data_IF_956387778218
#
_entry.id   IF_956387778218
#
_cell.length_a   1.000
_cell.length_b   1.000
_cell.length_c   1.000
_cell.angle_alpha   90.00
_cell.angle_beta   90.00
_cell.angle_gamma   90.00
#
_symmetry.space_group_name_H-M   'P 1'
#
loop_
_entity.id
_entity.type
_entity.pdbx_description
1 polymer ?
#
# COMPACT_ATOMS: atom_id res chain seq x y z
N UNK A 1 14.13 -22.81 -16.95
CA UNK A 1 13.67 -22.82 -18.51
C UNK A 1 12.92 -23.57 -18.38
N UNK A 2 12.31 -24.44 -18.22
CA UNK A 2 11.16 -25.87 -18.06
C UNK A 2 10.09 -25.33 -17.27
N UNK A 3 10.61 -25.16 -16.28
CA UNK A 3 9.53 -24.59 -14.98
C UNK A 3 8.77 -23.23 -15.46
N UNK A 4 9.54 -22.09 -16.35
CA UNK A 4 8.98 -20.94 -16.35
C UNK A 4 8.00 -21.26 -17.90
N UNK A 5 8.50 -22.10 -18.61
CA UNK A 5 7.66 -22.31 -19.96
C UNK A 5 6.23 -22.94 -19.38
N UNK A 6 6.57 -23.75 -18.14
CA UNK A 6 4.96 -24.26 -17.51
C UNK A 6 4.23 -23.29 -16.83
N UNK A 7 4.92 -22.59 -16.21
CA UNK A 7 4.32 -21.14 -15.30
C UNK A 7 3.54 -20.25 -16.10
N UNK A 8 3.98 -20.05 -17.46
CA UNK A 8 3.57 -18.85 -17.82
C UNK A 8 2.77 -19.70 -19.36
N UNK A 9 3.13 -20.61 -19.55
CA UNK A 9 1.45 -21.51 -20.28
C UNK A 9 2.40 -21.37 -21.83
N UNK A 10 3.69 -20.81 -21.63
CA UNK A 10 4.21 -20.19 -23.44
C UNK A 10 5.66 -21.76 -22.91
N UNK A 11 5.75 -22.04 -24.34
CA UNK A 11 7.03 -22.74 -24.77
C UNK A 11 8.07 -22.04 -25.33
N UNK A 12 8.20 -20.98 -25.25
CA UNK A 12 9.00 -19.99 -25.96
C UNK A 12 10.72 -20.18 -24.58
N UNK A 13 10.25 -19.78 -23.42
CA UNK A 13 11.24 -19.95 -22.84
C UNK A 13 12.08 -21.32 -22.30
N UNK A 14 11.25 -22.04 -23.01
CA UNK A 14 12.14 -23.38 -23.57
C UNK A 14 13.38 -23.80 -24.60
N UNK A 15 12.52 -23.33 -25.81
CA UNK A 15 13.05 -23.57 -26.81
C UNK A 15 14.15 -21.97 -27.75
N UNK A 16 13.53 -21.12 -26.77
CA UNK A 16 14.23 -19.80 -27.21
C UNK A 16 15.92 -19.55 -27.03
N UNK A 17 16.81 -19.47 -28.26
CA UNK A 17 17.91 -19.39 -28.12
C UNK A 17 18.30 -18.11 -27.72
N UNK A 18 17.20 -16.85 -27.44
CA UNK A 18 17.31 -15.71 -26.72
C UNK A 18 17.22 -15.77 -25.49
N UNK A 19 16.68 -16.82 -24.89
CA UNK A 19 16.68 -16.86 -23.72
C UNK A 19 18.04 -17.47 -23.02
N UNK A 20 19.02 -16.62 -22.20
CA UNK A 20 21.00 -16.89 -22.13
C UNK A 20 20.61 -17.12 -20.79
N UNK A 21 21.89 -17.37 -20.41
CA UNK A 21 22.12 -17.29 -18.46
C UNK A 21 21.66 -16.20 -17.88
N UNK A 22 21.80 -14.72 -18.53
CA UNK A 22 21.88 -13.92 -18.17
C UNK A 22 20.34 -13.04 -18.55
N UNK A 23 19.45 -13.47 -18.95
CA UNK A 23 18.15 -13.19 -19.29
C UNK A 23 17.79 -13.66 -17.77
N UNK A 24 17.12 -12.14 -17.55
CA UNK A 24 15.92 -12.05 -16.23
C UNK A 24 14.55 -12.14 -17.02
N UNK A 25 13.75 -12.81 -15.74
CA UNK A 25 11.95 -13.17 -15.73
C UNK A 25 11.68 -12.23 -14.61
N UNK A 26 10.75 -11.54 -15.49
CA UNK A 26 9.49 -10.39 -14.98
C UNK A 26 8.49 -11.44 -14.10
N UNK A 27 8.54 -11.92 -13.17
CA UNK A 27 7.65 -13.09 -12.15
C UNK A 27 6.13 -12.10 -12.32
N UNK A 28 5.94 -10.68 -11.87
CA UNK A 28 5.18 -10.19 -11.13
C UNK A 28 5.08 -9.10 -11.94
N UNK A 29 4.12 -8.41 -12.55
CA UNK A 29 3.99 -7.19 -13.52
C UNK A 29 3.70 -6.50 -12.47
N UNK A 30 2.54 -6.86 -11.99
CA UNK A 30 1.30 -5.49 -11.40
C UNK A 30 2.21 -5.21 -9.97
N UNK A 31 2.36 -3.77 -9.67
CA UNK A 31 3.06 -3.59 -8.68
C UNK A 31 2.35 -3.62 -7.27
N UNK A 32 1.02 -3.71 -7.41
CA UNK A 32 0.17 -3.90 -5.91
C UNK A 32 1.01 -5.05 -5.60
N UNK A 33 0.42 -6.34 -6.68
CA UNK A 33 0.71 -7.54 -6.44
C UNK A 33 2.06 -7.98 -5.58
N UNK A 34 2.66 -7.23 -6.50
CA UNK A 34 4.50 -7.28 -6.10
C UNK A 34 4.90 -7.55 -4.41
N UNK A 35 4.21 -6.02 -4.03
CA UNK A 35 3.85 -5.17 -2.77
C UNK A 35 3.25 -6.19 -1.67
N UNK A 36 2.61 -6.70 -2.12
CA UNK A 36 1.69 -7.17 -1.17
C UNK A 36 1.90 -8.91 -1.07
N UNK A 37 2.62 -9.75 -1.85
CA UNK A 37 3.39 -10.74 -1.65
C UNK A 37 4.78 -10.94 -0.83
N UNK A 38 5.07 -9.82 -0.89
CA UNK A 38 6.65 -9.01 0.29
C UNK A 38 6.16 -8.89 1.72
N UNK A 39 4.86 -8.01 1.95
CA UNK A 39 3.98 -8.01 3.24
C UNK A 39 2.73 -8.04 3.13
N UNK A 40 2.35 -9.21 3.14
CA UNK A 40 1.03 -9.64 2.95
C UNK A 40 -0.03 -9.26 4.17
N UNK A 41 0.89 -8.95 5.45
CA UNK A 41 0.73 -8.14 6.82
C UNK A 41 -0.12 -7.23 6.97
N UNK A 42 0.57 -6.12 5.35
CA UNK A 42 -0.36 -4.80 5.69
C UNK A 42 -1.37 -4.67 4.78
N UNK A 43 -2.10 -3.89 4.82
CA UNK A 43 -2.85 -3.61 3.45
C UNK A 43 -2.60 -2.28 2.77
N UNK A 44 -2.65 -2.31 1.47
CA UNK A 44 -2.09 -1.64 0.52
C UNK A 44 -3.17 -0.26 -0.41
N UNK A 45 -2.91 0.82 -0.28
CA UNK A 45 -3.78 1.42 -1.10
C UNK A 45 -3.44 1.01 -2.61
N UNK A 46 -4.96 1.21 -3.21
CA UNK A 46 -5.51 0.74 -4.33
C UNK A 46 -4.91 1.55 -5.81
N UNK A 47 -4.26 2.59 -5.27
CA UNK A 47 -4.01 4.01 -6.35
C UNK A 47 -2.44 3.74 -6.55
N UNK A 48 -1.59 2.84 -6.73
CA UNK A 48 -0.44 3.17 -7.10
C UNK A 48 0.19 4.34 -7.94
N UNK A 49 0.76 5.19 -7.63
CA UNK A 49 1.27 6.19 -8.51
C UNK A 49 2.78 6.31 -9.20
N UNK A 50 2.93 6.59 -10.39
CA UNK A 50 4.23 6.68 -10.97
C UNK A 50 5.25 8.20 -10.48
N UNK A 51 6.07 8.18 -10.23
CA UNK A 51 7.01 9.25 -10.16
C UNK A 51 8.35 9.18 -11.14
N UNK A 52 8.73 10.50 -11.41
CA UNK A 52 9.37 10.26 -12.32
C UNK A 52 10.84 11.22 -11.56
N UNK A 53 11.87 10.36 -10.85
CA UNK A 53 13.16 11.62 -10.55
C UNK A 53 14.27 11.18 -11.79
N UNK A 54 15.00 11.95 -11.63
CA UNK A 54 16.21 11.83 -12.72
C UNK A 54 16.41 10.77 -13.87
N UNK A 55 14.77 10.79 -14.68
CA UNK A 55 14.75 9.73 -15.59
C UNK A 55 14.19 8.35 -15.23
N UNK A 56 14.09 8.29 -13.98
CA UNK A 56 13.64 6.50 -13.85
C UNK A 56 12.24 6.74 -13.07
N UNK A 57 11.45 5.82 -13.12
CA UNK A 57 10.17 6.07 -12.73
C UNK A 57 10.20 5.10 -11.75
N UNK A 58 9.63 5.63 -10.81
CA UNK A 58 9.22 4.61 -8.94
C UNK A 58 7.82 4.73 -9.08
N UNK A 59 7.10 3.33 -8.86
CA UNK A 59 5.99 3.38 -8.31
C UNK A 59 5.55 3.70 -7.21
N UNK A 60 5.01 4.23 -6.38
CA UNK A 60 5.01 4.19 -5.14
C UNK A 60 3.74 3.63 -4.33
N UNK A 61 3.66 3.40 -3.32
CA UNK A 61 2.43 2.94 -2.47
C UNK A 61 2.47 3.27 -1.46
N UNK A 62 1.12 2.93 -0.81
CA UNK A 62 0.69 3.49 0.07
C UNK A 62 0.78 2.69 1.23
N UNK A 63 1.18 1.94 2.41
CA UNK A 63 1.03 0.83 2.88
C UNK A 63 0.43 1.42 4.45
N UNK A 64 -0.73 0.24 4.66
CA UNK A 64 -1.31 0.45 6.20
C UNK A 64 -1.17 -0.23 7.04
N UNK A 65 -0.68 -0.37 8.13
CA UNK A 65 -1.10 -1.36 9.16
C UNK A 65 -2.75 -1.18 9.81
N UNK A 66 -3.36 -1.81 10.18
CA UNK A 66 -4.77 -2.14 10.80
C UNK A 66 -5.13 -3.26 11.66
N UNK A 67 -5.81 -2.69 12.62
CA UNK A 67 -6.87 -3.66 13.38
C UNK A 67 -7.60 -3.88 13.58
N UNK A 68 -8.91 -4.71 13.38
CA UNK A 68 -10.28 -4.56 13.87
C UNK A 68 -10.40 -5.02 15.30
N UNK A 69 -9.28 -4.60 16.01
CA UNK A 69 -9.79 -5.15 17.84
C UNK A 69 -9.11 -3.97 18.51
N UNK A 70 -9.14 -2.79 17.70
CA UNK A 70 -8.48 -1.40 18.60
C UNK A 70 -9.73 -0.90 19.46
N UNK A 71 -9.12 -1.14 21.03
CA UNK A 71 -10.43 -0.98 21.98
C UNK A 71 -11.21 0.57 21.88
N UNK A 72 -12.64 0.69 22.32
CA UNK A 72 -13.49 2.01 22.14
C UNK A 72 -12.81 2.77 20.86
N UNK A 73 -12.69 2.37 19.73
CA UNK A 73 -12.79 2.63 18.44
C UNK A 73 -14.03 2.02 17.37
N UNK A 74 -14.49 3.19 16.97
CA UNK A 74 -15.97 3.03 15.58
C UNK A 74 -15.01 1.62 14.60
N UNK A 75 -15.76 0.90 14.25
CA UNK A 75 -15.54 0.41 12.96
C UNK A 75 -15.75 1.30 11.63
N UNK A 76 -14.32 1.63 10.75
CA UNK A 76 -14.80 2.19 9.78
C UNK A 76 -15.90 1.68 8.14
N UNK A 77 -16.14 2.81 7.53
CA UNK A 77 -17.02 2.82 6.89
C UNK A 77 -16.31 2.75 5.76
N UNK A 78 -16.42 1.68 4.56
CA UNK A 78 -15.89 1.41 3.67
C UNK A 78 -16.57 1.39 2.51
N UNK A 79 -17.64 1.85 2.38
CA UNK A 79 -18.12 1.79 1.25
C UNK A 79 -18.16 2.79 -0.05
N UNK A 80 -17.42 3.58 0.16
CA UNK A 80 -16.67 4.41 -0.36
C UNK A 80 -15.21 4.34 -0.99
N UNK A 81 -14.46 2.87 -0.62
CA UNK A 81 -13.46 2.54 -0.83
C UNK A 81 -14.06 1.55 -2.70
N UNK A 82 -12.62 1.52 -3.17
CA UNK A 82 -12.56 0.55 -4.31
C UNK A 82 -12.25 -0.42 -3.80
N UNK A 83 -12.78 -1.80 -4.54
CA UNK A 83 -12.92 -3.08 -4.42
C UNK A 83 -11.33 -4.08 -4.18
N UNK A 84 -10.66 -2.78 -4.95
CA UNK A 84 -9.30 -3.31 -4.99
C UNK A 84 -8.20 -3.01 -3.15
N UNK A 85 -8.98 -1.89 -2.54
CA UNK A 85 -8.07 -1.53 -1.88
C UNK A 85 -8.06 -2.65 -0.84
N UNK A 86 -6.87 -2.47 0.07
CA UNK A 86 -6.47 -3.10 1.18
C UNK A 86 -6.97 -2.75 2.29
N UNK A 87 -7.71 -1.46 2.26
CA UNK A 87 -8.68 -1.38 3.16
C UNK A 87 -10.54 -1.51 3.32
N UNK A 88 -10.68 -2.64 2.12
CA UNK A 88 -11.63 -2.98 1.95
C UNK A 88 -12.22 -4.18 2.76
N UNK A 89 -11.80 -4.09 4.30
CA UNK A 89 -12.36 -4.81 5.32
C UNK A 89 -12.79 -4.65 6.27
N UNK A 90 -13.37 -5.18 7.41
CA UNK A 90 -13.47 -4.55 8.59
C UNK A 90 -12.24 -4.23 9.88
N UNK A 91 -11.89 -2.82 9.77
CA UNK A 91 -11.08 -2.75 10.84
C UNK A 91 -11.33 -1.27 11.46
N UNK A 92 -10.90 -0.95 12.64
CA UNK A 92 -11.30 0.09 13.47
C UNK A 92 -9.51 0.78 13.68
N UNK A 93 -8.69 0.54 13.32
CA UNK A 93 -7.74 0.88 12.97
C UNK A 93 -7.00 1.07 12.04
N UNK A 94 -6.24 2.14 11.47
CA UNK A 94 -5.41 2.06 10.28
C UNK A 94 -4.39 3.44 11.05
N UNK A 95 -3.28 3.11 10.30
CA UNK A 95 -2.34 3.73 9.66
C UNK A 95 -1.43 3.76 8.13
N UNK A 96 -1.19 4.87 7.88
CA UNK A 96 -0.43 5.06 6.86
C UNK A 96 1.06 5.12 7.04
N UNK A 97 1.88 4.13 7.55
CA UNK A 97 2.99 3.44 8.10
C UNK A 97 4.10 3.13 7.38
N UNK A 98 4.11 3.18 6.21
CA UNK A 98 4.85 2.47 5.03
C UNK A 98 4.57 3.06 3.85
N UNK A 99 5.84 4.03 3.07
CA UNK A 99 5.46 3.52 2.11
C UNK A 99 6.98 2.76 1.38
N UNK A 100 6.08 2.45 0.33
CA UNK A 100 6.43 1.13 -0.67
C UNK A 100 6.76 1.61 -2.12
N UNK A 101 8.17 1.59 -2.20
CA UNK A 101 8.54 2.15 -4.29
C UNK A 101 9.09 0.89 -4.65
N UNK A 102 8.55 0.96 -6.31
CA UNK A 102 9.07 -0.32 -6.89
C UNK A 102 9.62 0.51 -8.17
N UNK A 103 10.92 0.19 -8.28
CA UNK A 103 11.67 0.70 -9.87
C UNK A 103 11.30 0.41 -10.64
N UNK A 104 10.41 1.06 -11.74
CA UNK A 104 9.69 0.22 -13.05
C UNK A 104 11.16 -0.45 -13.94
N UNK A 105 12.20 -0.21 -13.56
CA UNK A 105 13.41 -0.68 -14.36
C UNK A 105 13.38 -2.43 -14.23
N UNK A 106 13.91 -2.30 -13.15
CA UNK A 106 14.28 -3.87 -12.41
C UNK A 106 13.11 -4.49 -11.48
N UNK A 107 12.30 -3.40 -11.19
CA UNK A 107 11.18 -3.73 -10.04
C UNK A 107 11.13 -4.68 -8.59
N UNK A 108 12.89 -3.82 -7.86
CA UNK A 108 13.58 -3.82 -6.91
C UNK A 108 12.27 -2.84 -5.99
N UNK A 109 11.73 -3.54 -5.07
CA UNK A 109 11.03 -3.18 -4.31
C UNK A 109 11.57 -2.39 -2.86
N UNK A 110 11.62 -1.41 -2.15
CA UNK A 110 12.02 -1.09 -1.07
C UNK A 110 10.47 -0.59 0.27
N UNK A 111 10.57 -0.80 1.08
CA UNK A 111 9.27 -0.50 2.48
C UNK A 111 10.09 0.86 3.25
N UNK A 112 9.74 1.75 2.59
CA UNK A 112 10.34 2.71 3.73
C UNK A 112 9.17 3.10 5.17
N UNK A 113 9.57 2.69 6.39
CA UNK A 113 8.92 3.23 7.60
C UNK A 113 8.75 4.84 7.93
N UNK A 114 7.62 5.11 7.88
CA UNK A 114 7.38 6.48 8.40
C UNK A 114 7.55 6.79 9.62
N UNK A 115 8.61 7.42 10.03
CA UNK A 115 9.27 7.62 11.62
C UNK A 115 8.54 8.93 12.49
N UNK A 116 8.02 9.74 11.24
CA UNK A 116 6.58 10.81 12.00
C UNK A 116 5.35 9.66 12.39
N UNK A 117 4.89 8.75 12.11
CA UNK A 117 3.93 8.44 12.38
C UNK A 117 3.75 7.17 13.50
N UNK A 118 3.25 7.58 14.17
CA UNK A 118 3.46 6.98 15.60
C UNK A 118 2.38 5.95 15.67
N UNK A 119 2.93 4.50 15.40
CA UNK A 119 2.69 3.44 15.13
C UNK A 119 2.94 2.01 16.01
N UNK A 120 2.82 1.84 16.66
CA UNK A 120 3.18 0.54 17.46
C UNK A 120 2.70 -0.79 16.81
N UNK A 121 2.03 -1.16 15.94
CA UNK A 121 1.84 -2.41 14.60
C UNK A 121 2.94 -2.12 14.29
N UNK A 122 2.86 -1.22 13.15
CA UNK A 122 4.68 -1.13 12.45
C UNK A 122 5.63 -1.73 13.26
N UNK A 123 6.46 -0.94 14.46
CA UNK A 123 7.33 -1.52 15.21
C UNK A 123 7.86 -2.93 15.29
N UNK A 124 6.29 -3.33 15.97
CA UNK A 124 6.36 -4.67 15.93
C UNK A 124 6.33 -5.58 14.74
N UNK A 125 6.12 -5.04 13.22
CA UNK A 125 6.46 -5.59 12.41
C UNK A 125 8.15 -5.54 12.02
N UNK A 126 8.91 -4.37 12.19
CA UNK A 126 10.31 -4.01 12.16
C UNK A 126 11.17 -5.12 12.56
N UNK A 127 10.51 -4.77 13.94
CA UNK A 127 11.18 -6.18 14.45
C UNK A 127 11.39 -8.02 14.52
N UNK A 128 10.16 -7.94 13.91
CA UNK A 128 9.81 -9.41 13.65
C UNK A 128 10.79 -9.47 12.00
N UNK A 129 11.09 -8.54 10.83
CA UNK A 129 11.65 -8.84 9.77
C UNK A 129 12.24 -7.28 9.72
N UNK A 130 13.68 -7.67 10.02
CA UNK A 130 13.85 -6.29 10.02
C UNK A 130 14.92 -6.00 8.70
N UNK A 131 14.55 -7.10 8.07
CA UNK A 131 15.73 -6.63 6.58
C UNK A 131 14.33 -6.33 5.53
N UNK A 132 13.41 -6.71 5.71
CA UNK A 132 12.14 -6.06 4.76
C UNK A 132 11.80 -4.52 4.92
N UNK A 133 12.42 -3.74 5.71
CA UNK A 133 12.14 -2.47 6.08
C UNK A 133 13.14 -1.71 6.05
N UNK A 134 13.05 -0.63 5.42
CA UNK A 134 14.25 0.21 5.18
C UNK A 134 14.09 1.56 5.74
N UNK A 135 14.94 2.28 6.66
CA UNK A 135 14.54 3.53 7.15
C UNK A 135 14.70 4.59 6.21
N UNK A 136 13.94 5.60 6.22
CA UNK A 136 12.98 6.58 5.66
C UNK A 136 14.44 7.52 4.95
N UNK A 137 15.62 7.79 5.52
CA UNK A 137 16.86 8.36 5.41
C UNK A 137 17.36 7.57 4.54
N UNK A 138 17.11 6.51 3.69
CA UNK A 138 17.63 5.71 2.69
C UNK A 138 17.07 6.02 1.16
N UNK A 139 15.96 6.98 1.61
CA UNK A 139 15.05 7.20 0.40
C UNK A 139 15.82 8.28 -0.59
N UNK A 140 16.05 7.73 -1.99
CA UNK A 140 16.50 8.91 -2.87
C UNK A 140 16.06 9.80 -2.55
N UNK A 141 16.90 10.77 -2.77
CA UNK A 141 17.16 12.26 -2.56
C UNK A 141 16.11 12.89 -3.57
N UNK A 142 14.54 13.77 -3.18
CA UNK A 142 13.58 13.90 -3.54
C UNK A 142 12.34 13.41 -3.82
N UNK A 143 12.53 12.06 -3.64
CA UNK A 143 11.62 11.20 -3.76
C UNK A 143 10.56 11.73 -2.96
N UNK A 144 10.99 11.83 -2.01
CA UNK A 144 10.06 12.38 -0.57
C UNK A 144 9.23 13.31 -0.50
N UNK A 145 9.78 14.30 -1.45
CA UNK A 145 8.76 15.43 -1.61
C UNK A 145 7.44 14.91 -2.56
N UNK A 146 7.81 13.75 -3.22
CA UNK A 146 6.60 13.61 -3.96
C UNK A 146 5.35 12.78 -2.98
N UNK A 147 5.55 12.46 -1.97
CA UNK A 147 5.00 11.80 -1.14
C UNK A 147 3.39 12.34 -1.23
N UNK A 148 2.45 11.75 -1.24
CA UNK A 148 0.95 12.08 -1.37
C UNK A 148 0.34 11.28 0.03
N UNK A 149 -0.54 12.20 0.40
CA UNK A 149 -1.48 11.43 1.26
C UNK A 149 -2.12 10.77 0.42
N UNK A 150 -2.68 9.31 1.33
CA UNK A 150 -2.97 7.85 0.92
C UNK A 150 -4.62 8.31 0.13
N UNK A 151 -4.96 8.10 -0.79
CA UNK A 151 -6.61 8.09 -1.17
C UNK A 151 -7.51 7.34 -0.25
N UNK A 152 -6.89 6.20 0.07
CA UNK A 152 -8.31 5.11 0.74
C UNK A 152 -8.39 5.58 1.60
N UNK A 153 -7.47 5.98 2.69
CA UNK A 153 -7.22 6.36 4.14
C UNK A 153 -7.99 7.80 4.44
N UNK A 154 -7.87 8.81 3.05
CA UNK A 154 -8.63 9.83 3.04
C UNK A 154 -9.80 10.30 2.79
N UNK A 155 -10.49 8.81 1.99
CA UNK A 155 -11.79 8.49 1.92
C UNK A 155 -12.46 7.87 3.36
N UNK A 156 -11.80 7.04 3.66
CA UNK A 156 -12.22 6.73 5.11
C UNK A 156 -12.28 7.68 6.04
N UNK A 157 -11.71 8.57 6.08
CA UNK A 157 -11.73 9.67 7.24
C UNK A 157 -12.67 10.88 6.63
N UNK A 158 -13.00 11.26 5.18
CA UNK A 158 -13.73 11.81 4.76
C UNK A 158 -14.80 11.45 5.45
N UNK A 159 -15.80 9.81 5.56
CA UNK A 159 -16.88 9.70 5.31
C UNK A 159 -17.21 9.38 7.34
N UNK A 160 -16.02 9.46 7.87
CA UNK A 160 -16.10 9.57 9.45
C UNK A 160 -16.58 10.82 9.58
N UNK A 161 -15.38 12.03 9.15
CA UNK A 161 -16.32 13.23 9.49
C UNK A 161 -17.28 13.65 8.66
N UNK A 162 -17.96 13.34 7.70
CA UNK A 162 -19.76 13.82 7.37
C UNK A 162 -20.34 13.03 7.97
N UNK A 163 -19.95 12.28 9.01
CA UNK A 163 -20.96 12.05 10.14
C UNK A 163 -20.73 12.61 11.70
N UNK A 164 -19.61 12.83 11.91
CA UNK A 164 -19.40 13.28 13.00
C UNK A 164 -18.57 14.88 13.74
N UNK A 165 -18.91 15.61 12.15
CA UNK A 165 -18.90 16.64 12.11
C UNK A 165 -19.89 17.23 12.50
N UNK A 166 -20.81 17.23 12.93
CA UNK A 166 -21.88 17.71 13.16
C UNK A 166 -22.29 18.14 15.41
N UNK A 167 -21.99 19.26 15.73
CA UNK A 167 -21.56 19.29 17.12
C UNK A 167 -23.05 19.49 17.84
N UNK A 168 -24.16 19.49 17.43
CA UNK A 168 -25.44 19.71 17.77
C UNK A 168 -25.99 17.62 18.17
N UNK A 169 -26.11 17.75 19.22
CA UNK A 169 -26.68 16.20 19.86
C UNK A 169 -27.66 15.78 19.59
N UNK A 170 -29.09 16.34 19.20
CA UNK A 170 -29.87 16.07 18.35
C UNK A 170 -30.12 16.74 17.11
N UNK A 171 -29.31 17.41 15.94
CA UNK A 171 -29.07 16.97 14.89
C UNK A 171 -28.41 15.79 14.48
N UNK A 172 -27.27 15.49 15.02
CA UNK A 172 -26.64 13.83 15.05
C UNK A 172 -27.40 12.78 15.10
N UNK A 173 -28.41 12.78 16.30
CA UNK A 173 -29.31 11.64 16.20
C UNK A 173 -30.75 11.76 15.30
N UNK A 174 -30.89 13.06 14.35
CA UNK A 174 -32.13 13.18 13.43
C UNK A 174 -31.74 13.29 11.91
N UNK A 175 -30.32 12.95 12.18
CA UNK A 175 -29.56 12.48 10.68
C UNK A 175 -29.95 13.53 9.86
N UNK A 176 -30.84 15.11 10.13
CA UNK A 176 -31.19 15.88 9.39
C UNK A 176 -29.95 16.33 8.42
N UNK A 177 -28.63 16.92 9.13
CA UNK A 177 -27.50 17.66 8.00
C UNK A 177 -26.73 16.77 7.97
N UNK A 178 -26.23 15.04 7.86
CA UNK A 178 -25.47 14.33 7.82
C UNK A 178 -25.10 14.71 5.92
N UNK A 179 -23.54 14.46 6.12
CA UNK A 179 -23.30 14.74 4.33
C UNK A 179 -22.82 13.06 3.85
N UNK A 180 -24.48 13.03 2.43
CA UNK A 180 -24.21 11.44 2.44
C UNK A 180 -24.22 11.65 0.71
#
# INVERSE_FOLDING_TARGET
KAAFALRFGDINPLISDLVTSDSRIIFERDVQTRVEMLAPFLAWDSDPYPVVLDGRIYYVLDGYTTSANYPYSQRAEISDLPPESGLNGAFNYARNSVKATVDAYDGTVKMYVLPYVDDPVIAAWQAAFPSLFTPLSEIPPGLDQHFRYPQDLFRVQTTAFARYHLTDSNQFYEQTNGWS
#
